data_IF_024343155182
#
_entry.id   IF_024343155182
#
_cell.length_a   1.000
_cell.length_b   1.000
_cell.length_c   1.000
_cell.angle_alpha   90.00
_cell.angle_beta   90.00
_cell.angle_gamma   90.00
#
_symmetry.space_group_name_H-M   'P 1'
#
loop_
_entity.id
_entity.type
_entity.pdbx_description
1 polymer ?
#
# COMPACT_ATOMS: atom_id res chain seq x y z
N UNK A 1 -2.47 30.82 -19.18
CA UNK A 1 -2.35 29.69 -19.59
C UNK A 1 -3.12 28.51 -19.01
N UNK A 2 -4.06 28.13 -20.06
CA UNK A 2 -4.61 26.87 -19.52
C UNK A 2 -4.07 25.44 -19.52
N UNK A 3 -3.72 24.95 -18.24
CA UNK A 3 -3.11 23.67 -17.48
C UNK A 3 -3.72 22.48 -18.24
N UNK A 4 -2.85 21.63 -19.37
CA UNK A 4 -3.22 20.74 -19.84
C UNK A 4 -3.93 19.43 -18.56
N UNK A 5 -4.78 18.94 -19.46
CA UNK A 5 -5.51 18.02 -18.77
C UNK A 5 -4.66 17.05 -17.88
N UNK A 6 -3.94 16.16 -18.73
CA UNK A 6 -2.73 15.06 -17.91
C UNK A 6 -1.89 15.62 -16.85
N UNK A 7 -1.65 17.20 -16.96
CA UNK A 7 -0.56 17.87 -15.70
C UNK A 7 -1.58 17.74 -14.78
N UNK A 8 -2.83 17.96 -14.66
CA UNK A 8 -4.05 18.11 -13.42
C UNK A 8 -4.04 17.06 -13.03
N UNK A 9 -4.40 15.97 -13.96
CA UNK A 9 -4.21 14.18 -12.87
C UNK A 9 -2.95 14.23 -12.53
N UNK A 10 -1.44 14.15 -13.02
CA UNK A 10 -0.48 13.99 -12.25
C UNK A 10 -0.31 14.78 -11.00
N UNK A 11 -0.54 16.38 -10.82
CA UNK A 11 -1.05 17.20 -9.93
C UNK A 11 -2.21 16.58 -8.91
N UNK A 12 -2.92 16.20 -9.64
CA UNK A 12 -4.21 15.22 -8.71
C UNK A 12 -3.22 14.39 -7.37
N UNK A 13 -2.78 13.18 -8.57
CA UNK A 13 -2.69 12.37 -7.86
C UNK A 13 -1.55 12.39 -6.97
N UNK A 14 -0.35 13.07 -7.33
CA UNK A 14 0.96 13.57 -6.44
C UNK A 14 -0.06 14.36 -4.96
N UNK A 15 -0.53 15.24 -5.08
CA UNK A 15 -1.28 15.55 -4.05
C UNK A 15 -1.77 14.23 -2.97
N UNK A 16 -2.64 13.12 -3.00
CA UNK A 16 -3.35 11.82 -2.72
C UNK A 16 -1.82 11.36 -1.91
N UNK A 17 -0.65 11.30 -3.11
CA UNK A 17 0.53 10.39 -2.36
C UNK A 17 1.10 10.96 -1.11
N UNK A 18 1.05 12.56 -1.23
CA UNK A 18 1.81 13.34 0.02
C UNK A 18 1.09 13.06 0.77
N UNK A 19 -0.52 13.48 0.74
CA UNK A 19 -1.25 13.38 1.53
C UNK A 19 -1.09 11.86 2.24
N UNK A 20 -1.19 10.47 1.74
CA UNK A 20 -0.96 9.50 2.06
C UNK A 20 -0.29 9.36 2.54
N UNK A 21 1.38 9.62 2.53
CA UNK A 21 2.85 9.42 3.09
C UNK A 21 2.62 10.19 4.83
N UNK A 22 1.96 11.81 4.61
CA UNK A 22 1.95 12.32 5.75
C UNK A 22 0.87 11.73 6.89
N UNK A 23 0.38 10.77 6.70
CA UNK A 23 -0.75 10.19 6.98
C UNK A 23 -0.54 8.77 7.61
N UNK A 24 0.73 8.21 7.34
CA UNK A 24 0.68 6.38 7.03
C UNK A 24 0.40 5.93 8.68
N UNK A 25 0.76 6.25 9.55
CA UNK A 25 0.84 5.80 10.94
C UNK A 25 -0.97 6.00 11.12
N UNK A 26 -1.84 7.07 10.81
CA UNK A 26 -3.33 7.02 10.93
C UNK A 26 -3.51 6.03 10.03
N UNK A 27 -3.34 5.50 8.89
CA UNK A 27 -3.86 4.58 8.03
C UNK A 27 -3.45 3.55 8.39
N UNK A 28 -2.41 2.99 9.05
CA UNK A 28 -1.75 1.73 10.03
C UNK A 28 -2.98 1.57 10.98
N UNK A 29 -2.99 2.55 11.14
CA UNK A 29 -4.12 2.32 12.92
C UNK A 29 -5.45 2.03 12.23
N UNK A 30 -5.74 3.18 11.34
CA UNK A 30 -7.41 2.25 10.52
C UNK A 30 -7.53 1.14 10.04
N UNK A 31 -6.24 0.33 9.10
CA UNK A 31 -6.22 -1.03 8.65
C UNK A 31 -6.39 -1.65 9.99
N UNK A 32 -5.57 -1.70 11.34
CA UNK A 32 -5.63 -2.46 12.28
C UNK A 32 -7.00 -2.28 12.97
N UNK A 33 -7.64 -0.92 13.02
CA UNK A 33 -8.78 -1.67 13.44
C UNK A 33 -10.27 -1.67 12.95
N UNK A 34 -10.23 -1.95 11.18
CA UNK A 34 -10.99 -1.80 10.63
C UNK A 34 -11.46 -3.52 10.20
N UNK A 35 -12.78 -3.59 10.48
CA UNK A 35 -13.44 -5.36 10.02
C UNK A 35 -14.18 -5.07 8.54
N UNK A 36 -14.48 -4.17 7.86
CA UNK A 36 -15.43 -4.22 6.56
C UNK A 36 -13.84 -4.81 5.61
N UNK A 37 -14.27 -5.95 5.14
CA UNK A 37 -13.16 -6.09 4.35
C UNK A 37 -13.01 -5.14 3.13
N UNK A 38 -13.58 -4.64 2.51
CA UNK A 38 -13.71 -3.36 1.22
C UNK A 38 -13.22 -2.26 1.79
N UNK A 39 -13.42 -1.85 3.49
CA UNK A 39 -12.31 -0.74 3.59
C UNK A 39 -10.53 -1.19 4.24
N UNK A 40 -11.08 -2.40 4.03
CA UNK A 40 -9.56 -3.18 4.53
C UNK A 40 -8.37 -2.98 3.01
N UNK A 41 -9.12 -3.03 2.08
CA UNK A 41 -8.58 -3.58 0.82
C UNK A 41 -8.23 -2.09 0.21
N UNK A 42 -9.04 -1.14 0.67
CA UNK A 42 -9.06 0.20 0.16
C UNK A 42 -7.92 0.83 0.83
N UNK A 43 -7.58 0.72 2.17
CA UNK A 43 -6.56 1.04 3.01
C UNK A 43 -5.21 0.72 3.00
N UNK A 44 -5.51 -0.95 2.14
CA UNK A 44 -3.98 -1.04 1.86
C UNK A 44 -3.70 -0.33 0.52
N UNK A 45 -4.65 -0.28 -0.43
CA UNK A 45 -3.87 0.66 -1.66
C UNK A 45 -3.47 1.92 -1.50
N UNK A 46 -4.31 2.99 -0.47
CA UNK A 46 -3.83 4.23 -0.06
C UNK A 46 -2.62 3.83 0.67
N UNK A 47 -2.04 2.80 1.54
CA UNK A 47 -0.96 2.80 2.05
C UNK A 47 0.37 2.61 0.84
N UNK A 48 -0.36 1.63 -0.01
CA UNK A 48 0.76 1.30 -0.91
C UNK A 48 1.22 3.22 -1.82
N UNK A 49 -0.01 3.59 -1.82
CA UNK A 49 0.17 4.91 -3.14
C UNK A 49 1.11 6.27 -1.80
N UNK A 50 0.93 5.67 -0.81
CA UNK A 50 1.79 7.08 0.42
C UNK A 50 3.22 5.93 0.35
N UNK A 51 3.55 4.98 -0.38
CA UNK A 51 5.46 4.63 -0.89
C UNK A 51 6.27 4.88 0.56
N UNK A 52 5.48 5.29 1.78
CA UNK A 52 6.33 4.99 3.09
C UNK A 52 6.83 3.54 3.26
N UNK A 53 8.14 3.58 3.97
CA UNK A 53 8.93 2.27 4.40
C UNK A 53 8.08 1.91 6.39
N UNK A 54 7.28 2.99 6.47
CA UNK A 54 6.55 3.06 7.83
C UNK A 54 5.30 1.60 7.29
N UNK A 55 4.80 1.80 6.33
CA UNK A 55 4.07 0.75 6.26
C UNK A 55 4.39 -0.45 5.91
N UNK A 56 5.76 -0.71 5.65
CA UNK A 56 6.27 -2.27 5.59
C UNK A 56 5.45 -3.56 6.76
N UNK A 57 5.82 -2.84 8.13
CA UNK A 57 5.16 -3.85 8.87
C UNK A 57 4.00 -4.61 8.53
N UNK A 58 2.68 -3.27 7.76
CA UNK A 58 1.37 -3.24 7.95
C UNK A 58 1.09 -4.42 6.35
N UNK A 59 2.25 -4.49 5.36
CA UNK A 59 1.90 -5.32 4.48
C UNK A 59 2.77 -6.28 5.08
N UNK A 60 3.90 -6.61 5.39
CA UNK A 60 4.73 -7.77 6.32
C UNK A 60 3.43 -9.09 6.50
N UNK A 61 2.44 -8.24 7.63
CA UNK A 61 1.33 -9.09 7.96
C UNK A 61 0.10 -9.52 6.91
N UNK A 62 -0.22 -8.23 6.61
CA UNK A 62 -1.21 -8.70 5.25
C UNK A 62 -0.66 -9.85 4.33
N UNK A 63 0.56 -9.98 3.75
CA UNK A 63 1.08 -10.87 3.17
C UNK A 63 0.72 -12.45 3.61
N UNK A 64 0.53 -12.74 4.62
CA UNK A 64 0.60 -13.68 5.43
C UNK A 64 -1.34 -14.23 5.51
N UNK A 65 -1.89 -12.72 5.38
CA UNK A 65 -3.60 -13.46 4.86
C UNK A 65 -3.77 -14.53 4.13
N UNK A 66 -4.99 -15.34 4.77
CA UNK A 66 -5.92 -16.28 4.38
C UNK A 66 -6.73 -15.38 3.66
N UNK A 67 -6.93 -14.26 3.27
CA UNK A 67 -7.80 -13.66 2.36
C UNK A 67 -6.70 -13.49 1.23
N UNK A 68 -7.65 -13.99 -0.27
CA UNK A 68 -6.92 -13.45 -1.23
C UNK A 68 -6.64 -11.95 -1.78
N UNK A 69 -7.54 -11.46 -1.63
CA UNK A 69 -7.66 -9.99 -1.50
C UNK A 69 -6.86 -8.99 -1.09
N UNK A 70 -6.68 -9.09 0.23
CA UNK A 70 -5.20 -8.97 1.22
C UNK A 70 -4.20 -9.25 1.08
N UNK A 71 -4.09 -10.47 0.64
CA UNK A 71 -3.12 -10.59 -0.08
C UNK A 71 -2.01 -10.19 -1.03
N UNK A 72 -3.36 -9.49 -2.06
CA UNK A 72 -3.12 -9.48 -3.56
C UNK A 72 -2.91 -7.63 -2.83
N UNK A 73 -3.20 -6.92 -2.17
CA UNK A 73 -3.42 -5.86 -1.72
C UNK A 73 -1.89 -5.71 -1.17
N UNK A 74 -1.82 -6.11 -0.63
CA UNK A 74 -0.31 -6.57 0.25
C UNK A 74 0.93 -6.29 -0.66
N UNK A 75 1.12 -7.62 -1.55
CA UNK A 75 1.99 -7.75 -2.68
C UNK A 75 1.83 -6.43 -3.58
N UNK A 76 1.10 -5.81 -3.44
CA UNK A 76 1.22 -4.54 -4.65
C UNK A 76 1.29 -2.97 -3.53
N UNK A 77 1.38 -3.32 -2.54
CA UNK A 77 2.14 -2.18 -1.52
C UNK A 77 3.43 -2.56 -1.33
N UNK A 78 4.06 -3.64 -1.14
CA UNK A 78 5.24 -4.09 -1.29
C UNK A 78 5.95 -3.60 -2.88
N UNK A 79 5.86 -4.16 -4.00
CA UNK A 79 6.02 -3.62 -4.89
C UNK A 79 6.14 -2.45 -5.11
N UNK A 80 5.22 -1.55 -4.79
CA UNK A 80 5.45 -0.25 -4.70
C UNK A 80 6.22 1.30 -3.45
N UNK A 81 6.74 -0.17 -2.63
CA UNK A 81 7.28 0.38 -1.74
C UNK A 81 8.74 0.30 -2.19
N UNK A 82 9.48 -0.93 -2.93
CA UNK A 82 10.52 -1.08 -3.67
C UNK A 82 11.66 -1.15 -2.33
N UNK A 83 11.61 -1.08 -1.45
CA UNK A 83 12.75 -1.01 -0.74
C UNK A 83 13.45 -2.60 -0.67
N UNK A 84 14.91 -2.85 0.01
CA UNK A 84 15.41 -3.56 0.22
C UNK A 84 14.61 -4.91 0.69
N UNK A 85 13.49 -4.82 1.79
CA UNK A 85 13.37 -5.36 2.92
C UNK A 85 11.51 -5.85 2.25
N UNK A 86 11.20 -4.85 1.48
CA UNK A 86 9.59 -5.58 0.90
C UNK A 86 9.96 -6.51 -0.38
N UNK A 87 11.20 -6.12 -1.53
CA UNK A 87 11.49 -7.04 -2.43
C UNK A 87 11.96 -8.52 -1.68
N UNK A 88 12.46 -8.04 -0.77
CA UNK A 88 13.08 -9.48 -0.07
C UNK A 88 11.58 -10.69 0.46
N UNK A 89 10.75 -9.83 1.33
CA UNK A 89 9.41 -9.92 1.80
C UNK A 89 8.65 -11.03 0.44
N UNK A 90 8.35 -10.02 -0.69
CA UNK A 90 8.07 -10.85 -1.62
C UNK A 90 8.23 -11.74 -2.30
N UNK A 91 9.94 -11.85 -2.65
CA UNK A 91 10.80 -13.13 -2.45
C UNK A 91 10.56 -14.72 -1.88
N UNK A 92 10.44 -14.47 -0.56
CA UNK A 92 10.42 -15.07 0.66
C UNK A 92 9.29 -15.37 0.16
N UNK A 93 7.77 -15.72 0.16
CA UNK A 93 6.32 -15.34 0.01
C UNK A 93 6.51 -16.39 -1.12
N UNK A 94 7.00 -15.90 -2.43
CA UNK A 94 6.85 -16.83 -3.81
C UNK A 94 7.49 -18.05 -3.82
N UNK A 95 8.21 -18.33 -2.81
CA UNK A 95 8.63 -19.70 -2.78
C UNK A 95 8.78 -20.39 -1.41
N UNK A 96 7.88 -19.97 -0.81
CA UNK A 96 7.27 -20.15 0.69
C UNK A 96 6.23 -21.61 0.40
N UNK A 97 6.15 -21.72 -0.84
CA UNK A 97 4.91 -22.34 -1.41
C UNK A 97 5.40 -23.39 -3.11
N UNK A 98 7.26 -23.29 -3.52
CA UNK A 98 7.88 -24.32 -4.25
C UNK A 98 7.93 -25.71 -3.67
#
# INVERSE_FOLDING_TARGET
>A
MRKRPAQVREDGFGLVRRVAADHVAELSGAYAAESDHGLRCWLLELLGDARSPEALSVFAGALTSPDESIRYWSEKGLEKLDTKEARRLLWEHRHRHA
#
